data_IF_038219402845
#
_entry.id   IF_038219402845
#
_cell.length_a   1.000
_cell.length_b   1.000
_cell.length_c   1.000
_cell.angle_alpha   90.00
_cell.angle_beta   90.00
_cell.angle_gamma   90.00
#
_symmetry.space_group_name_H-M   'P 1'
#
loop_
_entity.id
_entity.type
_entity.pdbx_description
1 polymer ?
#
# COMPACT_ATOMS: atom_id res chain seq x y z
N UNK A 1 1.04 0.99 18.62
CA UNK A 1 0.01 0.69 17.51
C UNK A 1 -1.01 0.21 17.27
N UNK A 2 -2.16 0.91 17.09
CA UNK A 2 -3.45 0.01 16.75
C UNK A 2 -3.51 -0.83 15.54
N UNK A 3 -4.19 -2.12 15.68
CA UNK A 3 -4.13 -2.97 14.34
C UNK A 3 -4.68 -2.72 13.11
N UNK A 4 -5.37 -1.38 12.73
CA UNK A 4 -5.44 -0.95 11.86
C UNK A 4 -4.17 0.02 10.56
N UNK A 5 -3.90 0.72 12.14
CA UNK A 5 -2.32 1.45 11.98
C UNK A 5 -1.24 0.65 11.16
N UNK A 6 -0.92 -0.53 12.08
CA UNK A 6 -0.41 -2.05 11.58
C UNK A 6 -0.53 -2.74 10.08
N UNK A 7 -1.94 -2.39 9.89
CA UNK A 7 -2.18 -3.27 8.74
C UNK A 7 -1.84 -2.10 7.79
N UNK A 8 -2.25 -0.77 7.74
CA UNK A 8 -2.00 -0.25 7.02
C UNK A 8 -0.59 0.34 6.75
N UNK A 9 0.51 0.09 7.42
CA UNK A 9 2.21 0.49 7.33
C UNK A 9 2.67 -0.62 6.30
N UNK A 10 2.26 -2.14 7.05
CA UNK A 10 2.35 -2.85 6.13
C UNK A 10 2.10 -3.36 4.88
N UNK A 11 0.84 -2.87 4.20
CA UNK A 11 0.33 -2.25 3.00
C UNK A 11 1.48 -1.29 2.40
N UNK A 12 1.48 -0.01 2.72
CA UNK A 12 2.49 0.84 2.45
C UNK A 12 3.76 0.54 1.82
N UNK A 13 4.09 -0.46 2.95
CA UNK A 13 5.97 -0.98 2.71
C UNK A 13 5.82 -2.03 1.65
N UNK A 14 4.91 -2.97 1.14
CA UNK A 14 4.91 -4.03 0.28
C UNK A 14 4.65 -3.87 -1.04
N UNK A 15 3.66 -2.11 -1.00
CA UNK A 15 3.43 -1.88 -2.44
C UNK A 15 4.49 -1.10 -2.81
N UNK A 16 5.56 -0.81 -1.62
CA UNK A 16 6.83 0.38 -1.98
C UNK A 16 8.38 -0.55 -2.61
N UNK A 17 8.23 -1.95 -2.08
CA UNK A 17 8.41 -3.28 -2.56
C UNK A 17 8.77 -3.40 -4.17
N UNK A 18 7.13 -4.06 -4.27
CA UNK A 18 6.45 -3.91 -5.52
C UNK A 18 6.33 -3.32 -6.01
N UNK A 19 6.66 -1.74 -6.17
CA UNK A 19 6.53 -0.44 -7.01
C UNK A 19 7.92 0.23 -7.36
N UNK A 20 9.41 -0.20 -6.26
CA UNK A 20 10.29 -0.58 -6.61
C UNK A 20 11.07 -1.13 -7.88
N UNK A 21 10.83 -2.49 -7.77
CA UNK A 21 10.94 -3.72 -8.58
C UNK A 21 10.20 -3.68 -10.29
N UNK A 22 9.19 -2.86 -10.22
CA UNK A 22 7.97 -3.80 -10.88
C UNK A 22 7.76 -2.04 -11.77
N UNK A 23 7.64 -1.23 -11.02
CA UNK A 23 7.37 -0.28 -11.44
C UNK A 23 6.10 0.19 -11.48
N UNK A 24 5.50 1.60 -11.26
CA UNK A 24 4.68 2.01 -10.87
C UNK A 24 3.20 1.61 -11.64
N UNK A 25 3.28 1.78 -12.91
CA UNK A 25 1.97 1.94 -14.07
C UNK A 25 2.05 0.71 -14.38
N UNK A 26 2.41 -0.34 -13.76
CA UNK A 26 2.59 -1.84 -14.03
C UNK A 26 2.21 -2.73 -12.64
N UNK A 27 2.18 -1.91 -11.55
CA UNK A 27 1.98 -2.80 -10.59
C UNK A 27 0.15 -2.48 -10.20
N UNK A 28 -0.46 -3.00 -10.08
CA UNK A 28 -1.90 -2.94 -9.56
C UNK A 28 -2.21 -3.37 -7.85
N UNK A 29 -4.06 -2.31 -7.61
CA UNK A 29 -3.50 -2.95 -6.24
C UNK A 29 -3.45 -4.03 -5.66
N UNK A 30 -4.81 -5.35 -6.78
CA UNK A 30 -4.76 -6.84 -6.44
C UNK A 30 -3.20 -7.22 -6.52
N UNK A 31 -2.12 -6.60 -6.98
CA UNK A 31 -0.91 -7.38 -7.43
C UNK A 31 -0.05 -7.24 -5.30
N UNK A 32 -0.79 -6.40 -5.13
CA UNK A 32 -0.11 -5.54 -3.99
C UNK A 32 -0.71 -6.39 -2.76
N UNK A 33 -2.04 -6.40 -2.87
CA UNK A 33 -2.59 -7.10 -1.64
C UNK A 33 -2.56 -8.74 -1.40
N UNK A 34 -1.85 -9.03 -3.24
CA UNK A 34 -1.39 -10.66 -2.98
C UNK A 34 -0.25 -11.15 -1.97
N UNK A 35 0.26 -9.41 -2.07
CA UNK A 35 1.50 -9.90 -1.45
C UNK A 35 1.49 -9.47 0.35
N UNK A 36 0.29 -9.24 0.84
CA UNK A 36 -0.26 -8.82 1.91
C UNK A 36 -1.41 -9.84 2.54
N UNK A 37 -1.94 -9.98 3.70
CA UNK A 37 -3.00 -10.75 4.01
C UNK A 37 -4.19 -10.09 4.17
N UNK A 38 -4.31 -8.59 3.34
CA UNK A 38 -5.49 -7.66 3.67
C UNK A 38 -6.22 -8.25 2.38
N UNK A 39 -7.85 -7.91 2.80
CA UNK A 39 -8.36 -7.99 1.44
C UNK A 39 -8.79 -6.94 0.67
N UNK A 40 -9.68 -6.92 -0.33
CA UNK A 40 -10.14 -5.97 -0.85
C UNK A 40 -11.01 -4.67 -0.39
N UNK A 41 -12.09 -4.97 0.90
CA UNK A 41 -12.65 -4.43 0.65
C UNK A 41 -11.98 -3.65 2.28
N UNK A 42 -10.74 -4.70 3.05
CA UNK A 42 -9.69 -3.89 4.09
C UNK A 42 -8.71 -2.32 3.26
N UNK A 43 -8.82 -2.92 2.18
CA UNK A 43 -7.74 -1.99 1.47
C UNK A 43 -8.81 -0.52 1.64
N UNK A 44 -9.88 -0.93 0.56
CA UNK A 44 -10.58 0.31 0.53
C UNK A 44 -11.42 0.88 1.88
N UNK A 45 -11.57 0.82 2.90
CA UNK A 45 -11.58 1.26 4.62
C UNK A 45 -10.93 2.03 4.90
N UNK A 46 -8.88 1.67 4.49
CA UNK A 46 -8.05 2.78 4.05
C UNK A 46 -7.47 4.14 2.54
N UNK A 47 -7.89 3.41 2.08
CA UNK A 47 -7.50 4.45 0.39
C UNK A 47 -8.53 4.33 -0.17
N UNK A 48 -9.18 5.01 -1.22
CA UNK A 48 -10.42 5.54 -2.02
C UNK A 48 -9.68 4.53 -3.62
N UNK A 49 -8.61 4.74 -3.76
CA UNK A 49 -7.67 4.66 -5.02
C UNK A 49 -6.33 4.44 -5.04
N UNK A 50 -5.67 3.63 -5.78
CA UNK A 50 -4.27 3.57 -6.51
C UNK A 50 -3.36 5.05 -5.91
N UNK A 51 -3.56 5.81 -6.14
CA UNK A 51 -3.15 7.26 -6.85
C UNK A 51 -3.41 8.02 -4.92
N UNK A 52 -3.98 7.87 -4.47
CA UNK A 52 -4.17 8.32 -2.96
C UNK A 52 -3.31 7.25 -2.07
N UNK A 53 -3.40 5.86 -2.19
CA UNK A 53 -2.19 4.92 -1.79
C UNK A 53 -0.99 5.18 -2.09
N UNK A 54 -0.85 5.59 -3.23
CA UNK A 54 1.17 5.97 -3.32
C UNK A 54 1.30 7.54 -3.22
N UNK A 55 0.44 8.19 -3.09
CA UNK A 55 0.72 9.37 -2.27
C UNK A 55 1.32 9.42 -0.90
N UNK A 56 0.39 8.45 -0.50
CA UNK A 56 0.57 8.57 1.63
C UNK A 56 1.62 7.28 1.74
N UNK A 57 1.89 7.12 0.75
CA UNK A 57 3.76 5.92 0.52
C UNK A 57 4.80 6.79 0.51
N UNK A 58 4.46 7.64 -0.57
CA UNK A 58 5.74 8.70 -1.26
C UNK A 58 5.95 9.66 0.58
N UNK A 59 4.54 9.88 1.16
CA UNK A 59 4.78 11.16 2.44
C UNK A 59 5.14 10.26 3.33
N UNK A 60 5.20 8.77 3.33
CA UNK A 60 5.52 7.92 4.69
C UNK A 60 7.11 7.96 4.27
N UNK A 61 7.86 7.65 3.34
CA UNK A 61 8.81 7.55 3.09
C UNK A 61 10.00 8.69 3.01
N UNK A 62 9.37 10.09 2.68
CA UNK A 62 9.87 10.87 2.51
C UNK A 62 10.31 11.63 4.30
N UNK A 63 9.89 10.65 5.22
CA UNK A 63 9.74 11.38 6.65
C UNK A 63 11.09 9.91 7.36
N UNK A 64 11.48 9.18 6.79
CA UNK A 64 12.66 8.52 7.19
C UNK A 64 13.57 8.65 6.08
#
# INVERSE_FOLDING_TARGET
MNKAAATRLNMLQKAFELIYVKGFQTTSIDDILATTQVTKGAFYYHFKNKDEYCHHQRIAKAHL
#
